data_IF_271668551279
#
_entry.id   IF_271668551279
#
_cell.length_a   1.000
_cell.length_b   1.000
_cell.length_c   1.000
_cell.angle_alpha   90.00
_cell.angle_beta   90.00
_cell.angle_gamma   90.00
#
_symmetry.space_group_name_H-M   'P 1'
#
loop_
_entity.id
_entity.type
_entity.pdbx_description
1 polymer ?
#
# COMPACT_ATOMS: atom_id res chain seq x y z
N UNK A 1 41.59 55.52 -6.13
CA UNK A 1 40.37 54.93 -7.53
C UNK A 1 40.76 53.80 -7.89
N UNK A 2 39.12 52.84 -7.48
CA UNK A 2 39.16 51.54 -8.24
C UNK A 2 39.21 51.99 -10.04
N UNK A 3 39.55 51.57 -10.94
CA UNK A 3 39.22 51.20 -12.28
C UNK A 3 37.95 50.68 -12.35
N UNK A 4 37.36 51.43 -13.80
CA UNK A 4 36.09 50.45 -13.72
C UNK A 4 35.96 49.01 -14.38
N UNK A 5 37.55 48.77 -14.59
CA UNK A 5 37.99 47.23 -14.94
C UNK A 5 38.18 46.20 -13.68
N UNK A 6 38.49 47.14 -12.57
CA UNK A 6 38.39 46.32 -10.97
C UNK A 6 36.87 46.20 -10.49
N UNK A 7 36.00 47.31 -10.63
CA UNK A 7 34.20 46.81 -10.38
C UNK A 7 33.62 45.69 -11.28
N UNK A 8 34.24 45.64 -12.51
CA UNK A 8 33.72 44.57 -13.28
C UNK A 8 34.07 43.37 -12.70
N UNK A 9 35.23 43.03 -12.56
CA UNK A 9 36.22 42.09 -12.60
C UNK A 9 35.12 41.37 -10.82
N UNK A 10 34.98 42.36 -9.59
CA UNK A 10 34.30 42.08 -8.49
C UNK A 10 32.85 41.62 -8.62
N UNK A 11 32.39 42.05 -9.89
CA UNK A 11 31.11 42.13 -10.13
C UNK A 11 30.70 40.46 -10.88
N UNK A 12 31.78 39.99 -11.41
CA UNK A 12 31.79 38.90 -12.20
C UNK A 12 32.22 37.41 -11.04
N UNK A 13 32.80 38.00 -9.95
CA UNK A 13 33.65 37.09 -8.96
C UNK A 13 32.20 37.12 -8.29
N UNK A 14 31.33 37.70 -7.81
CA UNK A 14 30.16 37.30 -7.26
C UNK A 14 29.02 37.02 -8.02
N UNK A 15 29.17 37.17 -9.30
CA UNK A 15 27.95 36.67 -10.20
C UNK A 15 28.50 34.96 -10.24
N UNK A 16 29.54 34.55 -10.40
CA UNK A 16 30.47 33.20 -10.18
C UNK A 16 29.86 32.32 -9.01
N UNK A 17 29.99 32.78 -7.98
CA UNK A 17 29.82 32.89 -6.38
C UNK A 17 28.58 32.52 -6.14
N UNK A 18 27.40 33.33 -7.04
CA UNK A 18 26.03 33.03 -6.87
C UNK A 18 25.35 31.66 -7.56
N UNK A 19 26.47 31.94 -8.66
CA UNK A 19 25.75 30.73 -9.81
C UNK A 19 26.47 29.53 -8.72
N UNK A 20 27.73 29.19 -8.00
CA UNK A 20 28.05 27.65 -7.62
C UNK A 20 27.09 27.43 -6.37
N UNK A 21 26.34 28.70 -5.84
CA UNK A 21 25.52 28.40 -4.73
C UNK A 21 24.42 27.93 -4.99
N UNK A 22 23.58 28.39 -5.89
CA UNK A 22 22.40 27.90 -6.93
C UNK A 22 22.37 26.83 -7.40
N UNK A 23 23.55 26.52 -8.02
CA UNK A 23 23.59 24.87 -8.32
C UNK A 23 24.41 24.03 -7.50
N UNK A 24 24.45 24.07 -6.49
CA UNK A 24 24.71 23.68 -5.21
C UNK A 24 23.15 23.11 -4.66
N UNK A 25 22.39 24.45 -4.65
CA UNK A 25 20.58 24.01 -4.12
C UNK A 25 20.36 23.38 -5.00
N UNK A 26 20.59 23.75 -6.54
CA UNK A 26 19.92 22.62 -7.05
C UNK A 26 20.36 20.81 -6.86
N UNK A 27 21.41 20.83 -7.12
CA UNK A 27 21.74 19.64 -6.60
C UNK A 27 21.37 18.88 -5.14
N UNK A 28 21.09 19.49 -4.28
CA UNK A 28 20.53 19.07 -3.06
C UNK A 28 19.11 18.74 -2.96
N UNK A 29 18.38 19.99 -3.77
CA UNK A 29 16.66 19.72 -3.96
C UNK A 29 16.65 18.54 -4.90
N UNK A 30 17.49 17.91 -5.81
CA UNK A 30 17.64 16.69 -6.91
C UNK A 30 17.49 15.62 -5.74
N UNK A 31 18.49 15.87 -4.73
CA UNK A 31 18.97 14.63 -3.63
C UNK A 31 17.63 14.51 -2.41
N UNK A 32 17.30 15.27 -2.76
CA UNK A 32 15.79 15.44 -1.50
C UNK A 32 14.41 14.85 -2.41
N UNK A 33 14.36 15.26 -3.77
CA UNK A 33 13.25 14.99 -4.41
C UNK A 33 13.63 13.48 -4.50
N UNK A 34 14.60 12.66 -5.35
CA UNK A 34 14.61 11.45 -5.38
C UNK A 34 14.24 10.67 -3.70
N UNK A 35 14.91 10.77 -2.41
CA UNK A 35 14.55 10.83 -1.59
C UNK A 35 12.91 10.49 -1.03
N UNK A 36 12.19 11.90 -1.25
CA UNK A 36 11.09 12.00 -1.51
C UNK A 36 10.15 11.13 -2.25
N UNK A 37 10.54 10.65 -3.48
CA UNK A 37 9.64 9.61 -4.53
C UNK A 37 10.07 7.99 -3.73
N UNK A 38 11.45 7.43 -3.31
CA UNK A 38 11.57 6.75 -2.59
C UNK A 38 10.63 6.10 -1.15
N UNK A 39 10.00 7.38 -0.85
CA UNK A 39 9.39 7.23 0.54
C UNK A 39 7.83 7.22 -0.19
N UNK A 40 7.16 7.87 -1.01
CA UNK A 40 6.24 7.60 -1.53
C UNK A 40 5.99 5.88 -2.23
N UNK A 41 6.78 5.75 -3.13
CA UNK A 41 7.10 4.31 -3.24
C UNK A 41 6.74 3.26 -2.47
N UNK A 42 7.46 3.36 -1.41
CA UNK A 42 7.61 2.76 -0.13
C UNK A 42 6.09 2.48 0.74
N UNK A 43 5.28 4.03 0.55
CA UNK A 43 3.77 4.12 1.45
C UNK A 43 2.95 3.40 0.13
N UNK A 44 3.16 3.61 -0.91
CA UNK A 44 2.40 2.91 -1.91
C UNK A 44 2.42 1.40 -1.97
N UNK A 45 3.35 1.19 -1.53
CA UNK A 45 3.29 -0.79 -1.33
C UNK A 45 2.97 -0.85 -0.38
N UNK A 46 2.64 -0.11 0.73
CA UNK A 46 2.00 -0.24 2.34
C UNK A 46 0.65 -0.65 1.98
N UNK A 47 0.33 0.91 1.24
CA UNK A 47 -1.18 1.31 0.84
C UNK A 47 -1.58 -0.11 0.36
N UNK A 48 -1.22 -1.01 -0.78
CA UNK A 48 -1.27 -1.71 -1.27
C UNK A 48 -1.94 -3.12 -1.06
N UNK A 49 -0.87 -2.94 0.27
CA UNK A 49 -0.79 -4.62 1.32
C UNK A 49 -2.05 -3.78 2.51
N UNK A 50 -2.19 -3.02 2.56
CA UNK A 50 -3.04 -2.88 3.15
C UNK A 50 -4.67 -2.51 2.96
N UNK A 51 -4.13 -2.61 1.97
CA UNK A 51 -5.95 -1.95 0.91
C UNK A 51 -6.75 -3.43 1.48
N UNK A 52 -8.11 -2.83 2.09
CA UNK A 52 -8.86 -3.54 2.73
C UNK A 52 -9.47 -4.70 0.89
N UNK A 53 -9.76 -6.28 1.06
CA UNK A 53 -9.69 -6.36 0.30
C UNK A 53 -11.41 -6.85 -0.30
N UNK A 54 -11.65 -6.18 -0.99
CA UNK A 54 -12.76 -6.43 -1.28
C UNK A 54 -13.46 -7.65 -2.18
N UNK A 55 -14.14 -8.26 -1.42
CA UNK A 55 -14.29 -10.29 -2.30
C UNK A 55 -16.33 -9.80 -3.04
N UNK A 56 -15.99 -10.21 -3.86
CA UNK A 56 -17.73 -10.15 -4.32
C UNK A 56 -17.88 -11.28 -4.24
N UNK A 57 -19.29 -12.03 -4.46
CA UNK A 57 -20.06 -13.32 -4.10
C UNK A 57 -19.50 -13.95 -5.08
N UNK A 58 -19.02 -14.24 -6.75
CA UNK A 58 -18.18 -14.81 -7.62
C UNK A 58 -16.80 -15.16 -6.38
N UNK A 59 -16.02 -14.28 -5.73
CA UNK A 59 -14.94 -14.47 -5.02
C UNK A 59 -15.21 -15.23 -3.96
N UNK A 60 -15.93 -15.09 -2.95
CA UNK A 60 -16.31 -15.82 -2.16
C UNK A 60 -16.92 -17.42 -2.53
N UNK A 61 -17.84 -17.59 -3.56
CA UNK A 61 -17.90 -19.03 -4.21
C UNK A 61 -16.90 -19.48 -4.63
N UNK A 62 -15.76 -19.00 -5.43
CA UNK A 62 -14.83 -20.09 -6.02
C UNK A 62 -14.01 -20.67 -4.68
N UNK A 63 -13.53 -19.77 -3.57
CA UNK A 63 -12.92 -19.65 -2.54
C UNK A 63 -13.92 -20.79 -1.62
N UNK A 64 -15.37 -20.81 -1.18
CA UNK A 64 -15.43 -21.87 -1.72
C UNK A 64 -15.44 -23.21 -1.89
N UNK A 65 -15.72 -23.33 -2.92
CA UNK A 65 -15.20 -24.33 -4.20
C UNK A 65 -13.68 -25.09 -3.91
N UNK A 66 -12.98 -24.17 -4.09
CA UNK A 66 -11.34 -24.93 -3.85
C UNK A 66 -10.81 -25.12 -2.27
N UNK A 67 -12.57 -24.90 -1.38
CA UNK A 67 -11.89 -25.58 -0.32
C UNK A 67 -12.87 -27.51 -0.26
N UNK A 68 -12.35 -28.25 -1.17
CA UNK A 68 -12.95 -29.73 -2.00
C UNK A 68 -13.43 -30.33 -0.36
N UNK A 69 -12.97 -30.10 0.72
CA UNK A 69 -13.68 -30.59 1.99
C UNK A 69 -14.90 -30.35 2.72
N UNK A 70 -15.70 -29.05 2.22
CA UNK A 70 -16.57 -28.22 2.37
C UNK A 70 -18.20 -28.90 1.47
N UNK A 71 -18.80 -29.94 2.42
CA UNK A 71 -19.91 -30.46 1.88
C UNK A 71 -20.80 -29.66 1.37
N UNK A 72 -21.65 -29.83 0.21
CA UNK A 72 -22.67 -28.84 -0.64
C UNK A 72 -23.30 -28.26 0.62
N UNK A 73 -24.09 -28.98 1.22
CA UNK A 73 -24.73 -28.39 2.35
C UNK A 73 -24.38 -27.28 3.40
N UNK A 74 -22.81 -26.79 3.39
CA UNK A 74 -21.99 -26.30 3.96
C UNK A 74 -21.74 -25.17 3.39
N UNK A 75 -21.70 -25.80 2.29
CA UNK A 75 -20.63 -24.20 1.08
C UNK A 75 -21.97 -23.18 0.64
N UNK A 76 -23.13 -23.74 0.77
CA UNK A 76 -24.23 -22.67 0.39
C UNK A 76 -24.82 -22.05 1.39
N UNK A 77 -24.41 -22.51 2.80
CA UNK A 77 -24.49 -21.73 4.02
C UNK A 77 -23.57 -20.96 4.55
N UNK A 78 -21.88 -20.91 4.25
CA UNK A 78 -20.62 -20.19 4.01
C UNK A 78 -21.26 -19.53 2.91
N UNK A 79 -22.03 -19.47 2.12
CA UNK A 79 -21.74 -18.58 0.69
C UNK A 79 -22.61 -17.21 1.01
N UNK A 80 -23.71 -17.71 1.53
CA UNK A 80 -24.70 -17.04 2.59
C UNK A 80 -24.48 -16.17 3.62
N UNK A 81 -23.78 -16.43 4.44
CA UNK A 81 -23.33 -15.97 5.50
C UNK A 81 -22.06 -15.03 5.47
N UNK A 82 -21.13 -15.19 4.68
CA UNK A 82 -19.93 -14.32 4.24
C UNK A 82 -20.55 -13.28 2.95
N UNK A 83 -21.24 -13.58 2.06
CA UNK A 83 -22.08 -12.10 1.47
C UNK A 83 -22.65 -11.37 2.11
N UNK A 84 -23.22 -11.55 3.10
CA UNK A 84 -24.20 -11.06 3.68
C UNK A 84 -23.23 -9.97 4.91
N UNK A 85 -21.93 -10.85 5.41
CA UNK A 85 -21.41 -10.32 6.39
C UNK A 85 -19.57 -10.16 5.96
N UNK A 86 -19.72 -8.66 5.49
CA UNK A 86 -18.11 -8.43 5.25
C UNK A 86 -17.31 -8.45 6.34
N UNK A 87 -17.14 -8.27 7.70
CA UNK A 87 -16.48 -8.78 8.75
C UNK A 87 -16.13 -9.72 8.72
N UNK A 88 -17.07 -10.81 8.81
CA UNK A 88 -16.97 -12.32 8.57
C UNK A 88 -16.11 -12.72 7.29
N UNK A 89 -16.13 -12.00 6.41
CA UNK A 89 -15.63 -12.12 5.03
C UNK A 89 -14.17 -11.82 5.69
N UNK A 90 -14.05 -10.41 5.58
CA UNK A 90 -12.74 -10.12 5.41
C UNK A 90 -11.92 -11.34 7.21
N UNK A 91 -12.40 -11.66 8.24
CA UNK A 91 -12.00 -12.91 9.45
C UNK A 91 -11.46 -13.51 8.11
N UNK A 92 -12.21 -14.59 7.29
CA UNK A 92 -12.26 -15.69 6.53
C UNK A 92 -10.82 -15.60 5.40
N UNK A 93 -11.64 -14.41 4.78
CA UNK A 93 -10.39 -14.09 3.53
C UNK A 93 -8.92 -13.17 4.12
N UNK A 94 -8.99 -12.96 4.97
CA UNK A 94 -7.64 -12.03 5.69
C UNK A 94 -6.31 -12.79 5.94
N UNK A 95 -7.01 -14.14 6.24
CA UNK A 95 -5.59 -15.37 6.68
C UNK A 95 -5.52 -15.58 5.33
N UNK A 96 -3.99 -16.38 5.30
CA UNK A 96 -3.27 -17.31 4.42
C UNK A 96 -4.52 -18.68 3.91
N UNK A 97 -4.18 -18.55 2.37
CA UNK A 97 -5.59 -19.54 2.16
C UNK A 97 -5.28 -21.00 2.92
N UNK A 98 -4.65 -22.00 3.36
CA UNK A 98 -4.36 -22.69 4.19
C UNK A 98 -4.90 -22.96 5.60
N UNK A 99 -5.48 -21.62 5.62
CA UNK A 99 -6.18 -21.45 7.14
C UNK A 99 -7.33 -20.97 7.39
N UNK A 100 -8.20 -21.12 5.48
CA UNK A 100 -9.61 -20.16 5.41
C UNK A 100 -10.09 -21.86 6.09
N UNK A 101 -9.90 -22.83 5.81
CA UNK A 101 -10.94 -24.02 6.46
C UNK A 101 -10.96 -23.67 7.98
N UNK A 102 -9.95 -23.66 8.52
CA UNK A 102 -9.88 -23.68 9.92
C UNK A 102 -10.93 -22.22 10.77
N UNK A 103 -10.67 -21.30 10.33
CA UNK A 103 -11.34 -19.94 10.60
C UNK A 103 -12.81 -20.07 10.23
N UNK A 104 -13.15 -20.82 9.27
CA UNK A 104 -14.78 -20.93 8.61
C UNK A 104 -15.05 -22.18 9.79
N UNK A 105 -14.49 -23.49 10.30
CA UNK A 105 -14.94 -24.06 11.13
C UNK A 105 -15.29 -23.60 12.66
N UNK A 106 -14.16 -22.81 12.90
CA UNK A 106 -14.14 -22.14 13.98
C UNK A 106 -15.69 -20.77 14.12
N UNK A 107 -15.63 -20.18 12.97
CA UNK A 107 -17.28 -19.49 13.01
C UNK A 107 -18.31 -20.26 13.00
N UNK A 108 -18.01 -21.42 11.78
CA UNK A 108 -19.55 -21.81 12.38
C UNK A 108 -19.78 -22.67 13.64
N UNK A 109 -18.98 -22.41 14.24
CA UNK A 109 -19.07 -23.47 15.98
C UNK A 109 -19.22 -22.37 16.42
N UNK A 110 -18.85 -21.04 16.48
CA UNK A 110 -19.35 -19.96 17.24
C UNK A 110 -20.81 -19.43 17.43
N UNK A 111 -21.63 -19.76 15.94
CA UNK A 111 -22.40 -19.65 15.66
C UNK A 111 -23.61 -20.36 16.01
N UNK A 112 -23.12 -21.80 16.61
CA UNK A 112 -24.12 -22.55 16.92
C UNK A 112 -24.89 -23.02 18.40
N UNK A 113 -23.65 -21.58 19.39
CA UNK A 113 -24.22 -21.42 20.76
C UNK A 113 -25.21 -20.22 20.71
N UNK A 114 -25.75 -19.62 19.98
CA UNK A 114 -26.66 -18.54 20.33
C UNK A 114 -28.11 -18.42 19.58
#
# INVERSE_FOLDING_TARGET
>A
MTSGIGLMADALNKGNSIYDQLHDVAKQQIEIYAQQVAAIEKCNEILKNCRPRVYTGADVWNMLDELDHLLPQFRFKCYEVLCNDNKKKDLVFGVPTDMHLHVLLQMMNANFYH
#
